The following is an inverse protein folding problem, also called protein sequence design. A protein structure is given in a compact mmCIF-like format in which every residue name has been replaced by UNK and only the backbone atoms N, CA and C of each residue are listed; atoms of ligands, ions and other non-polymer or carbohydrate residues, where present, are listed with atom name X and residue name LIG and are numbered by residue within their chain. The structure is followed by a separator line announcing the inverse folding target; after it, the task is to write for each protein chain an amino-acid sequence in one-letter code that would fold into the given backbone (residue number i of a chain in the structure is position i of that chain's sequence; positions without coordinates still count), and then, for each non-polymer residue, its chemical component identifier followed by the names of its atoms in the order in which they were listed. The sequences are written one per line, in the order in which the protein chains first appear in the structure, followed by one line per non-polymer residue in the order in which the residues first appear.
data_IF_082281406934
#
_entry.id   IF_082281406934
#
_cell.length_a   1.000
_cell.length_b   1.000
_cell.length_c   1.000
_cell.angle_alpha   90.00
_cell.angle_beta   90.00
_cell.angle_gamma   90.00
#
_symmetry.space_group_name_H-M   'P 1'
#
loop_
_entity.id
_entity.type
_entity.pdbx_description
1 polymer ?
#
# COMPACT_ATOMS: atom_id res chain seq x y z
N UNK A 1 11.65 12.55 4.98
CA UNK A 1 12.30 11.69 4.09
C UNK A 1 12.99 11.43 5.48
N UNK A 2 12.88 10.20 5.28
CA UNK A 2 13.41 9.67 6.91
C UNK A 2 14.57 8.43 6.89
N UNK A 3 15.66 8.68 7.54
CA UNK A 3 16.67 8.01 7.06
C UNK A 3 16.67 6.44 8.14
N UNK A 4 17.47 5.32 7.74
CA UNK A 4 17.02 3.82 8.15
C UNK A 4 18.60 3.65 9.27
N UNK A 5 18.38 3.27 10.01
CA UNK A 5 19.26 3.25 11.21
C UNK A 5 20.36 1.61 10.78
N UNK A 6 19.09 0.76 10.18
CA UNK A 6 19.85 -0.56 10.13
C UNK A 6 18.94 -1.42 8.95
N UNK A 7 20.11 -1.79 8.18
CA UNK A 7 19.10 -2.04 7.09
C UNK A 7 18.27 -3.28 6.81
N UNK A 8 18.25 -4.27 8.23
CA UNK A 8 17.42 -4.82 8.74
C UNK A 8 15.94 -4.88 8.71
N UNK A 9 16.04 -3.41 8.89
CA UNK A 9 14.15 -2.86 8.99
C UNK A 9 13.71 -2.75 7.47
N UNK A 10 14.80 -2.89 6.30
CA UNK A 10 14.12 -2.49 4.62
C UNK A 10 13.19 -3.86 4.80
N UNK A 11 13.14 -4.61 4.73
CA UNK A 11 12.52 -5.52 4.08
C UNK A 11 10.85 -5.30 4.83
N UNK A 12 10.82 -5.07 6.20
CA UNK A 12 9.28 -4.90 6.65
C UNK A 12 8.92 -3.33 5.91
N UNK A 13 9.38 -2.27 5.99
CA UNK A 13 8.80 -1.08 4.97
C UNK A 13 8.77 -1.29 3.73
N UNK A 14 9.41 -2.03 3.20
CA UNK A 14 8.98 -2.11 2.15
C UNK A 14 7.99 -3.20 1.79
N UNK A 15 7.59 -4.08 2.89
CA UNK A 15 6.34 -5.09 3.11
C UNK A 15 5.00 -3.62 3.08
N UNK A 16 5.49 -2.69 4.09
CA UNK A 16 4.58 -1.70 4.18
C UNK A 16 4.01 -0.55 2.99
N UNK A 17 3.96 -0.77 1.93
CA UNK A 17 4.41 0.07 0.71
C UNK A 17 5.37 1.23 0.62
N UNK A 18 6.32 1.44 1.55
CA UNK A 18 7.33 2.41 1.69
C UNK A 18 8.24 2.27 0.80
N UNK A 19 8.72 3.30 -0.64
CA UNK A 19 9.72 3.27 -1.25
C UNK A 19 10.89 3.77 -0.78
N UNK A 20 12.09 2.74 -1.03
CA UNK A 20 13.28 2.88 -0.47
C UNK A 20 14.50 3.45 -1.47
N UNK A 21 15.17 4.20 -0.86
CA UNK A 21 16.28 4.91 -2.18
C UNK A 21 17.62 5.06 -1.35
N UNK A 22 18.24 4.31 -2.38
CA UNK A 22 19.53 4.26 -1.48
C UNK A 22 20.30 5.07 -2.60
N UNK A 23 21.00 6.13 -1.83
CA UNK A 23 21.98 6.86 -2.40
C UNK A 23 23.31 6.97 -1.60
N UNK A 24 24.44 6.66 -2.20
CA UNK A 24 25.91 6.98 -1.63
C UNK A 24 26.12 5.77 -0.28
N UNK A 25 26.29 5.93 0.55
CA UNK A 25 26.41 5.65 1.70
C UNK A 25 24.90 5.61 2.24
N UNK A 26 23.76 6.06 2.16
CA UNK A 26 22.34 6.18 3.18
C UNK A 26 21.53 5.41 2.14
N UNK A 27 20.85 5.34 2.80
CA UNK A 27 19.43 4.64 2.85
C UNK A 27 17.96 5.13 3.03
N UNK A 28 17.46 5.59 2.16
CA UNK A 28 16.28 6.70 2.06
C UNK A 28 14.90 6.22 2.44
N UNK A 29 13.67 6.56 3.29
CA UNK A 29 12.41 5.64 3.34
C UNK A 29 11.35 6.85 3.05
N UNK A 30 10.92 6.87 1.78
CA UNK A 30 10.13 7.35 0.81
C UNK A 30 8.46 6.84 1.41
N UNK A 31 7.84 7.20 2.15
CA UNK A 31 6.01 6.74 2.01
C UNK A 31 5.86 7.44 1.26
N UNK A 32 5.25 7.34 0.20
CA UNK A 32 4.60 8.05 -1.08
C UNK A 32 3.12 7.66 -0.54
N UNK A 33 1.95 7.70 -0.01
CA UNK A 33 0.92 8.35 0.46
C UNK A 33 0.25 8.61 -1.01
N UNK A 34 -0.17 7.89 -1.82
CA UNK A 34 -1.13 8.10 -3.35
C UNK A 34 -2.54 8.09 -2.38
N UNK A 35 -2.63 9.31 -1.80
CA UNK A 35 -4.14 9.91 -1.45
C UNK A 35 -5.26 9.28 -2.97
N UNK A 36 -5.83 8.60 -2.90
CA UNK A 36 -6.57 8.28 -3.92
C UNK A 36 -7.80 8.92 -3.08
N UNK A 37 -7.88 10.19 -3.88
CA UNK A 37 -9.17 10.95 -3.43
C UNK A 37 -10.38 10.02 -3.04
N UNK A 38 -11.06 9.17 -2.04
CA UNK A 38 -11.91 8.72 -2.03
C UNK A 38 -12.82 9.62 -1.77
N UNK A 39 -12.65 10.92 -2.17
CA UNK A 39 -14.53 11.60 -2.22
C UNK A 39 -14.93 11.14 -2.89
N UNK A 40 -15.91 10.26 -1.94
CA UNK A 40 -17.33 9.53 -2.52
C UNK A 40 -18.10 10.64 -3.35
N UNK A 41 -17.75 10.10 -4.73
CA UNK A 41 -18.91 10.42 -5.62
C UNK A 41 -20.24 10.49 -4.75
N UNK A 42 -20.86 11.28 -4.44
CA UNK A 42 -22.08 11.06 -3.72
C UNK A 42 -22.93 11.00 -5.20
N UNK A 43 -22.98 9.83 -5.91
CA UNK A 43 -24.03 9.14 -6.33
C UNK A 43 -23.68 7.92 -6.33
N UNK A 44 -25.36 8.22 -5.46
CA UNK A 44 -26.01 6.74 -5.05
C UNK A 44 -26.58 5.74 -6.06
N UNK A 45 -25.18 5.62 -7.08
CA UNK A 45 -25.42 4.22 -8.66
C UNK A 45 -25.10 2.80 -7.16
N UNK A 46 -25.94 1.89 -7.25
CA UNK A 46 -26.05 1.07 -6.32
C UNK A 46 -25.09 -0.06 -6.35
N UNK A 47 -24.33 -0.21 -5.13
CA UNK A 47 -22.87 -1.53 -4.97
C UNK A 47 -23.76 -2.42 -5.75
N UNK A 48 -24.63 -3.01 -6.42
CA UNK A 48 -25.37 -3.87 -7.22
C UNK A 48 -24.72 -4.32 -8.37
N UNK A 49 -24.53 -2.91 -9.37
CA UNK A 49 -24.14 -2.98 -10.77
C UNK A 49 -22.54 -2.80 -10.84
N UNK A 50 -22.10 -2.37 -9.84
CA UNK A 50 -20.37 -2.17 -9.65
C UNK A 50 -19.51 -3.00 -9.14
N UNK A 51 -20.24 -3.92 -8.14
CA UNK A 51 -19.91 -5.13 -7.53
C UNK A 51 -18.74 -3.93 -6.62
N UNK A 52 -18.07 -4.89 -5.45
CA UNK A 52 -17.16 -5.06 -4.56
C UNK A 52 -15.80 -4.48 -5.01
N UNK A 53 -15.55 -3.05 -4.55
CA UNK A 53 -14.73 -2.24 -5.00
C UNK A 53 -13.13 -2.20 -4.02
N UNK A 54 -13.30 -3.65 -3.30
CA UNK A 54 -12.42 -4.25 -3.16
C UNK A 54 -12.13 -5.42 -3.10
N UNK A 55 -12.63 -6.19 -4.39
CA UNK A 55 -12.57 -7.65 -4.89
C UNK A 55 -11.67 -7.87 -5.50
N UNK A 56 -11.46 -9.17 -5.91
CA UNK A 56 -10.19 -8.90 -6.96
C UNK A 56 -10.55 -8.54 -8.41
N UNK A 57 -9.77 -8.39 -9.16
CA UNK A 57 -10.05 -7.93 -10.79
C UNK A 57 -9.17 -8.13 -11.65
N UNK A 58 -9.57 -8.14 -12.77
CA UNK A 58 -8.30 -8.90 -14.00
C UNK A 58 -7.17 -8.48 -13.84
N UNK A 59 -7.04 -7.31 -13.48
CA UNK A 59 -5.56 -6.98 -13.37
C UNK A 59 -4.65 -7.39 -11.76
N UNK A 60 -4.01 -8.41 -12.43
CA UNK A 60 -2.62 -9.01 -11.81
C UNK A 60 -1.99 -8.02 -11.11
N UNK A 61 -1.92 -6.69 -11.47
CA UNK A 61 -1.12 -5.32 -10.31
C UNK A 61 -1.83 -5.10 -9.38
N UNK A 62 -3.26 -4.75 -9.60
CA UNK A 62 -4.28 -4.96 -8.12
C UNK A 62 -4.44 -5.85 -7.33
N UNK A 63 -4.42 -7.12 -8.06
CA UNK A 63 -4.57 -8.41 -7.06
C UNK A 63 -3.55 -8.43 -6.42
N UNK A 64 -2.42 -8.02 -6.33
CA UNK A 64 -0.59 -8.04 -6.01
C UNK A 64 -0.69 -6.81 -4.66
N UNK A 65 -1.73 -5.79 -4.92
CA UNK A 65 -1.44 -4.21 -4.05
C UNK A 65 -2.59 -5.12 -3.08
N UNK A 66 -3.77 -5.81 -3.72
CA UNK A 66 -4.73 -6.08 -2.11
C UNK A 66 -4.18 -7.33 -0.88
N UNK A 67 -3.43 -8.17 -2.08
CA UNK A 67 -2.60 -9.00 -1.37
C UNK A 67 -1.78 -8.64 0.09
N UNK A 68 -1.33 -7.51 -0.93
CA UNK A 68 0.06 -6.86 0.43
C UNK A 68 -0.29 -6.02 1.26
N UNK A 69 -1.60 -5.60 1.01
CA UNK A 69 -2.39 -4.38 1.81
C UNK A 69 -3.29 -5.29 2.54
N UNK A 70 -3.55 -6.48 2.58
CA UNK A 70 -4.05 -7.54 3.14
C UNK A 70 -3.08 -8.16 4.15
N UNK A 71 -2.02 -8.54 3.78
CA UNK A 71 -0.99 -9.15 4.85
C UNK A 71 -0.17 -8.08 5.90
N UNK A 72 -0.10 -7.00 5.34
CA UNK A 72 0.42 -5.77 6.46
C UNK A 72 -0.65 -5.24 7.24
N UNK A 73 -1.72 -5.32 7.11
CA UNK A 73 -2.60 -5.01 8.16
C UNK A 73 -2.89 -6.85 8.81
N UNK A 74 -2.57 -7.52 8.64
CA UNK A 74 -2.53 -8.72 9.03
C UNK A 74 -1.57 -8.77 10.49
N UNK A 75 -0.41 -7.92 10.60
CA UNK A 75 1.03 -7.87 11.72
C UNK A 75 0.41 -6.81 12.89
N UNK A 76 -0.87 -6.41 13.09
CA UNK A 76 -1.38 -5.45 14.48
C UNK A 76 -2.65 -6.67 15.09
N UNK A 77 -2.19 -7.22 15.54
CA UNK A 77 -2.86 -8.25 16.70
C UNK A 77 -2.06 -9.55 17.11
N UNK A 78 -1.51 -9.60 17.68
CA UNK A 78 -0.51 -10.73 18.87
C UNK A 78 -0.22 -9.72 20.04
#
# INVERSE_FOLDING_TARGET
MKSIESEEKVPEELIRGISILFFQENVFLLDVKLEKNNAVSDTSAEITILGPQSGFSESLPTNIGLIRTALSRGNIND
#
